data_IF_010792190966
#
_entry.id   IF_010792190966
#
_cell.length_a   1.000
_cell.length_b   1.000
_cell.length_c   1.000
_cell.angle_alpha   90.00
_cell.angle_beta   90.00
_cell.angle_gamma   90.00
#
_symmetry.space_group_name_H-M   'P 1'
#
loop_
_entity.id
_entity.type
_entity.pdbx_description
1 polymer ?
#
# COMPACT_ATOMS: atom_id res chain seq x y z
N UNK A 1 0.60 20.99 43.35
CA UNK A 1 1.06 21.67 42.77
C UNK A 1 1.32 21.51 41.15
N UNK A 2 0.37 22.01 40.90
CA UNK A 2 -0.09 21.47 39.25
C UNK A 2 -0.33 22.74 38.27
N UNK A 3 -0.22 24.08 38.28
CA UNK A 3 -1.06 24.92 37.84
C UNK A 3 0.65 25.85 37.03
N UNK A 4 1.84 25.72 36.95
CA UNK A 4 2.69 26.22 35.99
C UNK A 4 2.86 26.06 35.01
N UNK A 5 2.64 24.31 34.70
CA UNK A 5 2.64 24.70 33.11
C UNK A 5 1.71 24.99 32.32
N UNK A 6 -0.07 24.64 32.59
CA UNK A 6 -1.07 25.69 31.76
C UNK A 6 -1.17 27.11 31.72
N UNK A 7 -0.29 27.73 32.49
CA UNK A 7 -0.06 29.08 31.93
C UNK A 7 0.95 29.46 30.75
N UNK A 8 2.20 28.96 30.73
CA UNK A 8 3.01 28.63 29.75
C UNK A 8 2.82 28.24 28.45
N UNK A 9 1.88 27.55 28.44
CA UNK A 9 1.23 26.70 27.40
C UNK A 9 0.17 27.58 26.99
N UNK A 10 -0.81 28.50 27.29
CA UNK A 10 -1.71 29.74 27.06
C UNK A 10 -0.94 30.95 26.55
N UNK A 11 0.53 31.45 27.13
CA UNK A 11 0.81 32.53 26.69
C UNK A 11 1.93 31.89 25.29
N UNK A 12 2.31 30.94 25.38
CA UNK A 12 2.85 30.16 23.37
C UNK A 12 1.72 30.41 22.23
N UNK A 13 0.61 29.58 23.04
CA UNK A 13 -0.18 29.79 21.67
C UNK A 13 -1.22 30.72 21.32
N UNK A 14 -1.11 31.86 22.40
CA UNK A 14 -1.87 33.31 22.13
C UNK A 14 -0.45 34.35 21.61
N UNK A 15 0.41 33.96 21.69
CA UNK A 15 1.74 34.58 21.04
C UNK A 15 1.68 34.02 19.84
N UNK A 16 1.75 32.87 19.45
CA UNK A 16 1.49 32.25 18.39
C UNK A 16 0.34 32.74 17.10
N UNK A 17 -0.81 32.70 17.71
CA UNK A 17 -2.15 33.42 17.06
C UNK A 17 -1.55 35.05 16.51
N UNK A 18 -1.01 35.78 17.67
CA UNK A 18 -0.92 36.85 17.43
C UNK A 18 0.39 37.38 16.10
N UNK A 19 1.40 36.65 16.23
CA UNK A 19 2.34 36.77 15.29
C UNK A 19 1.71 36.25 13.61
N UNK A 20 0.92 35.33 13.56
CA UNK A 20 -0.10 34.64 12.48
C UNK A 20 -1.17 35.89 12.22
N UNK A 21 -2.01 36.14 12.81
CA UNK A 21 -2.63 37.89 12.54
C UNK A 21 -1.52 39.13 12.06
N UNK A 22 -0.59 39.19 13.04
CA UNK A 22 0.19 40.08 12.12
C UNK A 22 0.59 40.08 11.19
N UNK A 23 1.14 39.08 10.82
CA UNK A 23 1.93 38.56 9.16
C UNK A 23 0.71 38.77 8.57
N UNK A 24 -1.08 38.16 8.54
CA UNK A 24 -1.83 38.25 7.56
C UNK A 24 -1.94 39.62 7.59
N UNK A 25 -2.32 40.38 8.76
CA UNK A 25 -2.31 42.16 8.35
C UNK A 25 -1.57 42.41 7.68
N UNK A 26 -0.10 42.36 7.57
CA UNK A 26 0.45 42.85 6.73
C UNK A 26 0.66 42.12 5.28
N UNK A 27 -0.38 41.51 4.60
CA UNK A 27 -0.14 41.15 3.36
C UNK A 27 0.91 40.11 3.06
N UNK A 28 1.08 39.46 3.92
CA UNK A 28 2.56 38.44 3.44
C UNK A 28 1.43 37.21 3.04
N UNK A 29 1.50 36.62 1.47
CA UNK A 29 1.11 35.78 1.49
C UNK A 29 1.82 34.50 2.09
N UNK A 30 0.87 33.77 3.07
CA UNK A 30 1.57 32.85 4.39
C UNK A 30 1.31 31.76 4.06
N UNK A 31 2.07 31.02 2.92
CA UNK A 31 1.93 29.39 2.32
C UNK A 31 1.70 28.66 3.93
N UNK A 32 0.74 28.43 4.24
CA UNK A 32 0.87 27.40 5.72
C UNK A 32 0.78 25.83 5.12
N UNK A 33 0.93 25.29 4.43
CA UNK A 33 1.27 23.80 3.64
C UNK A 33 2.21 23.50 3.46
N UNK A 34 3.49 24.50 3.92
CA UNK A 34 5.12 23.81 3.94
C UNK A 34 5.31 23.47 5.63
N UNK A 35 4.01 24.07 6.39
CA UNK A 35 5.10 23.82 7.83
C UNK A 35 4.06 22.47 8.80
N UNK A 36 3.59 21.81 7.51
CA UNK A 36 3.29 20.83 8.45
C UNK A 36 2.95 19.53 7.18
N UNK A 37 4.17 18.97 6.82
CA UNK A 37 4.23 17.74 6.04
C UNK A 37 4.35 16.35 6.64
N UNK A 38 3.86 15.56 7.44
CA UNK A 38 3.33 14.31 7.62
C UNK A 38 4.34 12.95 7.69
N UNK A 39 5.14 13.32 8.99
CA UNK A 39 5.92 12.73 9.86
C UNK A 39 5.98 12.63 11.08
N UNK A 40 6.27 13.74 11.63
CA UNK A 40 6.36 14.15 12.81
C UNK A 40 7.96 13.81 13.38
N UNK A 41 8.89 13.81 12.07
CA UNK A 41 10.61 13.74 12.41
C UNK A 41 10.81 14.64 11.83
N UNK A 42 12.01 15.41 12.74
CA UNK A 42 13.19 16.80 12.73
C UNK A 42 13.91 16.16 11.65
N UNK A 43 13.24 16.95 10.52
CA UNK A 43 14.39 17.46 9.30
C UNK A 43 15.54 18.48 9.82
N UNK A 44 17.17 17.80 9.85
CA UNK A 44 17.97 18.61 9.92
C UNK A 44 18.48 18.92 8.70
N UNK A 45 18.44 20.04 8.45
CA UNK A 45 18.69 20.71 7.23
C UNK A 45 20.24 20.60 6.95
N UNK A 46 20.59 19.65 6.47
CA UNK A 46 22.54 19.00 5.98
C UNK A 46 22.86 20.37 5.09
N UNK A 47 23.75 21.14 6.03
CA UNK A 47 24.79 22.30 5.30
C UNK A 47 25.77 20.66 4.46
N UNK A 48 26.89 21.62 3.57
CA UNK A 48 27.72 21.25 3.23
C UNK A 48 28.61 20.73 4.21
N UNK A 49 28.99 21.39 5.20
CA UNK A 49 29.68 20.76 5.97
C UNK A 49 29.05 18.89 6.76
N UNK A 50 28.25 19.20 6.85
CA UNK A 50 27.39 17.79 7.76
C UNK A 50 27.90 16.97 6.54
N UNK A 51 28.09 17.13 5.20
CA UNK A 51 28.44 15.61 4.25
C UNK A 51 29.60 15.20 4.08
N UNK A 52 30.28 16.39 4.74
CA UNK A 52 32.10 16.13 4.65
C UNK A 52 31.95 15.27 6.52
N UNK A 53 31.31 15.71 7.10
CA UNK A 53 31.15 14.70 7.98
C UNK A 53 30.32 13.41 8.36
N UNK A 54 29.75 13.40 7.91
CA UNK A 54 28.76 12.47 6.90
C UNK A 54 29.83 10.97 6.49
N UNK A 55 30.77 11.61 5.71
CA UNK A 55 31.87 11.33 4.62
C UNK A 55 32.81 10.64 5.58
N UNK A 56 33.15 11.28 6.36
CA UNK A 56 34.62 11.06 7.61
C UNK A 56 33.97 9.94 8.59
N UNK A 57 32.57 9.74 9.43
CA UNK A 57 32.15 9.24 9.81
C UNK A 57 31.52 7.36 9.05
N UNK A 58 31.55 7.87 8.18
CA UNK A 58 31.09 6.38 7.28
C UNK A 58 32.25 5.63 6.77
N UNK A 59 33.97 6.02 6.22
CA UNK A 59 34.66 6.02 6.12
C UNK A 59 36.23 5.65 7.37
N UNK A 60 35.21 5.90 8.59
CA UNK A 60 35.78 5.20 10.41
C UNK A 60 34.91 4.38 10.52
N UNK A 61 33.66 3.64 10.11
CA UNK A 61 32.79 2.52 10.52
C UNK A 61 33.31 1.38 9.99
N UNK A 62 33.75 0.82 9.99
CA UNK A 62 33.21 -0.59 9.81
C UNK A 62 32.47 -1.14 10.27
N UNK A 63 31.76 -1.94 8.84
CA UNK A 63 30.51 -2.45 9.73
C UNK A 63 28.72 -1.08 9.21
N UNK A 64 28.55 -1.16 8.04
CA UNK A 64 26.95 -0.71 7.65
C UNK A 64 26.33 -1.87 6.77
N UNK A 65 25.19 -1.87 7.38
CA UNK A 65 23.90 -2.09 6.87
C UNK A 65 23.86 -1.38 5.99
N UNK A 66 23.42 -1.74 4.67
CA UNK A 66 23.17 -0.56 3.96
C UNK A 66 21.92 -0.51 3.37
N UNK A 67 21.14 0.62 4.13
CA UNK A 67 19.45 0.48 3.47
C UNK A 67 19.69 2.45 3.36
N UNK A 68 20.33 3.17 2.39
CA UNK A 68 20.62 4.48 2.78
C UNK A 68 19.94 4.79 1.25
N UNK A 69 19.06 5.41 0.51
CA UNK A 69 18.44 5.48 -0.50
C UNK A 69 18.41 7.13 -0.43
N UNK A 70 19.15 7.41 -1.23
CA UNK A 70 19.29 9.05 -1.11
C UNK A 70 18.35 9.92 -2.47
N UNK A 71 17.56 10.24 -2.44
CA UNK A 71 16.25 11.02 -3.14
C UNK A 71 16.83 12.14 -3.77
N UNK A 72 17.80 11.95 -5.04
CA UNK A 72 18.18 13.56 -5.83
C UNK A 72 17.58 13.99 -6.44
N UNK A 73 17.05 15.16 -6.60
CA UNK A 73 15.89 15.82 -7.25
C UNK A 73 16.69 16.05 -8.81
N UNK A 74 16.08 15.53 -9.90
CA UNK A 74 16.31 15.55 -11.19
C UNK A 74 16.50 17.00 -11.42
N UNK A 75 16.11 18.02 -10.95
CA UNK A 75 16.43 19.40 -11.63
C UNK A 75 17.55 19.73 -11.28
N UNK A 76 18.69 19.42 -10.15
CA UNK A 76 19.74 19.68 -10.03
C UNK A 76 20.96 19.21 -11.28
N UNK A 77 20.81 18.21 -11.95
CA UNK A 77 20.94 17.69 -12.76
C UNK A 77 21.80 18.04 -14.21
N UNK A 78 21.35 19.34 -14.32
CA UNK A 78 21.52 20.36 -15.49
C UNK A 78 22.86 21.51 -15.37
N UNK A 79 22.82 21.60 -14.15
CA UNK A 79 24.64 22.77 -13.74
C UNK A 79 25.27 22.27 -13.99
N UNK A 80 25.60 21.07 -13.80
CA UNK A 80 27.20 20.17 -12.71
C UNK A 80 27.65 19.63 -13.58
N UNK A 81 28.43 19.81 -15.00
CA UNK A 81 29.58 18.87 -15.79
C UNK A 81 30.21 17.98 -14.90
N UNK A 82 30.58 18.25 -14.34
CA UNK A 82 31.77 17.38 -13.68
C UNK A 82 31.15 16.14 -12.61
N UNK A 83 29.46 16.15 -12.39
CA UNK A 83 28.69 15.23 -12.00
C UNK A 83 28.44 14.05 -13.58
N UNK A 84 28.39 14.61 -14.49
CA UNK A 84 28.10 14.18 -15.91
C UNK A 84 29.26 13.54 -16.43
N UNK A 85 30.33 13.74 -16.17
CA UNK A 85 32.11 13.11 -16.10
C UNK A 85 32.16 11.82 -15.18
N UNK A 86 31.66 11.89 -14.05
CA UNK A 86 31.33 11.05 -12.88
C UNK A 86 31.00 9.57 -13.58
N UNK A 87 29.30 10.20 -13.91
CA UNK A 87 28.63 9.03 -14.54
C UNK A 87 28.90 7.99 -15.96
N UNK A 88 29.95 9.23 -16.61
CA UNK A 88 30.32 8.34 -17.57
C UNK A 88 31.33 7.20 -17.58
N UNK A 89 32.59 7.90 -16.59
CA UNK A 89 33.74 7.32 -15.98
C UNK A 89 33.32 5.95 -15.53
N UNK A 90 31.97 5.66 -14.77
CA UNK A 90 31.33 4.93 -14.13
C UNK A 90 30.83 3.78 -14.99
N UNK A 91 30.25 4.41 -15.67
CA UNK A 91 29.20 3.77 -16.76
C UNK A 91 30.33 2.65 -17.63
N UNK A 92 31.71 3.33 -18.16
CA UNK A 92 32.65 2.96 -18.76
C UNK A 92 33.91 1.74 -18.32
N UNK A 93 33.73 2.02 -16.54
CA UNK A 93 34.48 0.89 -15.54
C UNK A 93 33.52 -0.30 -15.79
N UNK A 94 32.36 -0.33 -15.83
CA UNK A 94 31.37 -1.22 -15.71
C UNK A 94 31.31 -2.19 -17.16
N UNK A 95 31.55 -1.54 -18.35
CA UNK A 95 32.11 -2.58 -19.39
C UNK A 95 33.25 -3.20 -19.75
N UNK A 96 34.30 -3.02 -18.81
CA UNK A 96 35.77 -3.30 -18.69
C UNK A 96 35.32 -4.66 -18.20
N UNK A 97 34.68 -4.66 -17.27
CA UNK A 97 34.60 -6.56 -15.97
C UNK A 97 34.16 -7.33 -16.77
N UNK A 98 33.71 -7.67 -18.48
CA UNK A 98 32.96 -8.55 -19.24
C UNK A 98 34.35 -9.51 -19.62
N UNK A 99 34.84 -8.50 -20.11
CA UNK A 99 35.89 -9.20 -21.46
C UNK A 99 37.60 -10.12 -20.81
N UNK A 100 37.52 -10.41 -19.90
CA UNK A 100 38.62 -11.54 -19.22
C UNK A 100 38.10 -13.05 -18.67
N UNK A 101 37.57 -13.80 -19.44
CA UNK A 101 37.69 -14.75 -19.41
C UNK A 101 38.13 -15.32 -20.79
N UNK A 102 39.20 -15.66 -21.35
CA UNK A 102 40.03 -16.25 -22.39
C UNK A 102 41.32 -16.53 -21.84
N UNK A 103 41.71 -18.15 -22.14
CA UNK A 103 42.73 -18.47 -22.17
C UNK A 103 43.07 -19.29 -23.57
N UNK A 104 43.77 -18.95 -24.59
CA UNK A 104 44.10 -19.61 -25.52
C UNK A 104 45.32 -21.05 -25.37
N UNK A 105 45.43 -22.07 -25.32
CA UNK A 105 46.22 -23.10 -25.58
C UNK A 105 45.69 -24.25 -26.57
N UNK A 106 45.76 -23.94 -27.77
CA UNK A 106 47.07 -24.57 -28.80
C UNK A 106 47.10 -26.05 -28.91
N UNK A 107 47.20 -26.05 -30.26
CA UNK A 107 47.28 -27.48 -31.10
C UNK A 107 48.45 -28.51 -30.85
N UNK A 108 48.02 -29.57 -30.67
CA UNK A 108 48.77 -30.89 -30.97
C UNK A 108 48.18 -32.26 -31.72
N UNK A 109 49.02 -32.46 -32.39
CA UNK A 109 48.35 -33.50 -33.49
C UNK A 109 48.01 -35.13 -32.46
N UNK A 110 47.56 -35.75 -33.84
CA UNK A 110 46.79 -37.16 -33.91
C UNK A 110 47.71 -37.91 -32.79
N UNK A 111 47.34 -39.03 -32.43
CA UNK A 111 47.49 -40.63 -32.53
C UNK A 111 46.64 -41.72 -32.10
N UNK A 112 46.08 -42.69 -32.55
CA UNK A 112 45.30 -43.29 -33.25
C UNK A 112 44.86 -44.67 -32.07
N UNK A 113 43.56 -45.35 -31.81
CA UNK A 113 43.42 -46.73 -31.36
C UNK A 113 43.43 -47.14 -29.93
N UNK A 114 42.89 -47.48 -29.53
CA UNK A 114 41.60 -47.96 -29.50
C UNK A 114 40.70 -48.29 -28.13
N UNK A 115 39.05 -48.45 -27.67
CA UNK A 115 38.31 -48.85 -26.91
C UNK A 115 38.42 -50.10 -25.92
N UNK A 116 37.15 -50.39 -25.27
CA UNK A 116 36.51 -49.13 -24.43
C UNK A 116 36.38 -49.68 -22.94
N UNK A 117 35.99 -48.78 -22.13
CA UNK A 117 35.00 -49.06 -20.96
C UNK A 117 33.35 -48.23 -20.31
N UNK A 118 32.44 -48.66 -20.48
CA UNK A 118 31.62 -47.73 -20.09
C UNK A 118 31.39 -46.68 -18.80
N UNK A 119 31.97 -45.40 -19.59
CA UNK A 119 30.49 -44.66 -18.56
C UNK A 119 29.45 -43.87 -19.25
N UNK A 120 28.59 -44.07 -18.41
CA UNK A 120 26.87 -44.12 -19.08
C UNK A 120 27.14 -41.86 -19.21
N UNK A 121 26.94 -41.96 -20.64
CA UNK A 121 26.56 -40.73 -21.17
C UNK A 121 25.67 -40.37 -20.94
N UNK A 122 25.17 -39.30 -19.19
CA UNK A 122 24.18 -38.70 -19.55
C UNK A 122 23.85 -37.57 -20.67
N UNK A 123 23.13 -37.92 -21.76
CA UNK A 123 22.68 -37.09 -22.83
C UNK A 123 22.29 -36.08 -21.95
N UNK A 124 22.76 -34.43 -22.43
CA UNK A 124 22.34 -33.40 -21.96
C UNK A 124 20.98 -33.33 -22.50
N UNK A 125 19.92 -33.52 -21.66
CA UNK A 125 18.69 -33.96 -22.91
C UNK A 125 18.99 -32.26 -22.60
N UNK A 126 18.05 -32.46 -23.73
CA UNK A 126 17.43 -31.20 -24.61
C UNK A 126 17.01 -29.97 -23.26
N UNK A 127 17.49 -28.98 -23.10
CA UNK A 127 16.77 -27.99 -22.15
C UNK A 127 15.58 -27.78 -22.67
N UNK A 128 14.28 -28.36 -21.75
CA UNK A 128 13.03 -28.09 -22.36
C UNK A 128 12.63 -27.27 -22.26
N UNK A 129 12.39 -26.32 -23.57
CA UNK A 129 11.69 -24.60 -23.34
C UNK A 129 10.41 -24.41 -22.59
N UNK A 130 10.94 -23.93 -21.11
CA UNK A 130 9.76 -23.98 -19.67
C UNK A 130 9.01 -22.66 -20.43
N UNK A 131 7.69 -23.70 -20.81
CA UNK A 131 6.71 -22.60 -21.64
C UNK A 131 6.10 -22.12 -20.10
N UNK A 132 6.01 -20.81 -20.06
CA UNK A 132 5.17 -20.25 -18.94
C UNK A 132 3.95 -19.75 -19.01
N UNK A 133 3.27 -20.78 -18.38
CA UNK A 133 1.55 -20.57 -18.81
C UNK A 133 0.80 -19.00 -18.54
N UNK A 134 -0.49 -19.16 -18.67
CA UNK A 134 -1.37 -18.04 -18.23
C UNK A 134 -1.46 -17.28 -17.31
N UNK A 135 -0.69 -16.41 -16.78
CA UNK A 135 -1.08 -16.04 -15.54
C UNK A 135 -1.56 -14.61 -15.66
N UNK A 136 -2.46 -14.35 -14.34
CA UNK A 136 -3.26 -12.95 -14.34
C UNK A 136 -3.20 -13.02 -12.83
N UNK A 137 -2.31 -11.54 -12.99
CA UNK A 137 -2.46 -10.91 -11.75
C UNK A 137 -3.17 -9.21 -11.46
N UNK A 138 -3.18 -8.53 -10.75
CA UNK A 138 -4.00 -7.30 -10.36
C UNK A 138 -3.14 -6.34 -9.66
N UNK A 139 -3.18 -4.94 -10.29
CA UNK A 139 -2.27 -4.32 -9.32
C UNK A 139 -2.56 -3.82 -8.15
N UNK A 140 -2.15 -3.14 -7.12
CA UNK A 140 -2.74 -2.84 -5.87
C UNK A 140 -2.98 -3.88 -5.00
N UNK A 141 -2.84 -5.44 -5.23
CA UNK A 141 -3.47 -6.07 -4.18
C UNK A 141 -2.13 -7.29 -4.14
N UNK A 142 -2.93 -8.05 -2.92
CA UNK A 142 -2.00 -9.61 -2.82
C UNK A 142 -2.70 -10.54 -3.51
N UNK A 143 -1.42 -10.84 -4.28
CA UNK A 143 -1.31 -11.90 -5.25
C UNK A 143 -0.93 -12.67 -4.93
N UNK A 144 -1.27 -14.54 -5.35
CA UNK A 144 -0.94 -15.65 -4.94
C UNK A 144 -0.85 -16.35 -6.38
N UNK A 145 0.52 -16.77 -6.33
CA UNK A 145 1.47 -17.38 -7.84
C UNK A 145 2.16 -18.93 -6.88
N UNK A 146 1.24 -19.75 -7.82
CA UNK A 146 1.96 -21.38 -7.56
C UNK A 146 2.99 -21.21 -9.07
N UNK A 147 4.53 -21.83 -8.14
CA UNK A 147 5.33 -22.52 -9.29
C UNK A 147 5.14 -23.65 -9.28
N UNK A 148 4.56 -24.34 -10.62
CA UNK A 148 5.18 -25.77 -10.87
C UNK A 148 6.24 -26.14 -11.62
N UNK A 149 6.77 -25.57 -11.42
CA UNK A 149 8.29 -26.03 -12.14
C UNK A 149 9.43 -26.57 -10.95
N UNK A 150 10.14 -26.96 -11.53
CA UNK A 150 11.38 -27.51 -10.35
C UNK A 150 12.54 -26.53 -10.46
N UNK A 151 12.53 -25.78 -10.86
CA UNK A 151 13.70 -24.40 -10.93
C UNK A 151 12.44 -23.13 -9.90
N UNK A 152 13.32 -22.23 -9.89
CA UNK A 152 12.91 -21.22 -9.27
C UNK A 152 12.15 -19.88 -9.65
N UNK A 153 11.09 -19.77 -9.60
CA UNK A 153 10.22 -18.65 -10.66
C UNK A 153 10.58 -17.19 -9.97
N UNK A 154 10.82 -16.58 -10.93
CA UNK A 154 11.31 -14.97 -10.51
C UNK A 154 10.29 -13.86 -10.86
N UNK A 155 9.56 -13.08 -10.08
CA UNK A 155 8.52 -11.99 -10.44
C UNK A 155 9.48 -11.06 -10.16
N UNK A 156 10.32 -10.50 -11.51
CA UNK A 156 11.35 -9.61 -11.58
C UNK A 156 11.21 -8.14 -10.57
N UNK A 157 11.87 -7.82 -9.79
CA UNK A 157 11.71 -6.68 -9.15
C UNK A 157 10.49 -6.62 -7.55
N UNK A 158 9.62 -8.46 -7.55
CA UNK A 158 9.01 -8.03 -6.58
C UNK A 158 10.19 -9.18 -5.36
N UNK A 159 9.66 -10.37 -6.19
CA UNK A 159 9.53 -11.47 -5.22
C UNK A 159 10.13 -13.08 -6.28
N UNK A 160 10.77 -13.98 -5.41
CA UNK A 160 11.43 -15.03 -5.78
C UNK A 160 10.66 -16.11 -5.38
N UNK A 161 9.64 -17.48 -5.77
CA UNK A 161 8.85 -18.33 -5.83
C UNK A 161 9.93 -19.65 -5.72
N UNK A 162 9.93 -20.18 -4.83
CA UNK A 162 11.26 -21.52 -4.47
C UNK A 162 10.33 -22.54 -5.80
N UNK A 163 10.71 -23.48 -6.34
CA UNK A 163 10.37 -24.64 -6.95
C UNK A 163 9.32 -25.27 -6.13
N UNK A 164 8.02 -25.62 -7.16
CA UNK A 164 7.24 -26.57 -6.79
C UNK A 164 6.34 -25.90 -5.37
N UNK A 165 6.29 -24.73 -5.15
CA UNK A 165 5.64 -23.60 -4.05
C UNK A 165 4.78 -22.83 -4.28
N UNK A 166 4.29 -22.66 -3.64
CA UNK A 166 3.47 -21.03 -3.85
C UNK A 166 3.38 -20.05 -2.95
N UNK A 167 3.47 -19.12 -3.00
CA UNK A 167 3.78 -17.71 -2.63
C UNK A 167 2.83 -16.54 -3.22
N UNK A 168 2.15 -15.66 -1.81
CA UNK A 168 1.86 -14.65 -1.93
C UNK A 168 2.62 -13.29 -1.79
N UNK A 169 2.35 -12.20 -2.61
CA UNK A 169 3.15 -10.98 -2.64
C UNK A 169 1.89 -10.43 -3.08
N UNK A 170 2.56 -8.76 -2.46
CA UNK A 170 2.04 -7.14 -3.48
C UNK A 170 2.27 -6.94 -4.26
N UNK A 171 1.26 -6.66 -5.37
CA UNK A 171 1.95 -6.08 -6.35
C UNK A 171 1.49 -4.43 -6.48
N UNK A 172 2.30 -2.99 -6.90
CA UNK A 172 2.13 -2.01 -6.55
C UNK A 172 1.36 -1.09 -8.13
N UNK A 173 1.47 -0.11 -8.39
CA UNK A 173 1.25 0.53 -9.86
C UNK A 173 1.74 0.15 -11.02
N UNK A 174 2.10 -1.14 -11.38
CA UNK A 174 2.92 -1.60 -12.72
C UNK A 174 1.91 -2.00 -13.45
N UNK A 175 2.13 -1.60 -14.57
CA UNK A 175 0.99 -2.06 -15.68
C UNK A 175 1.56 -3.84 -16.71
N UNK A 176 2.89 -4.17 -16.11
CA UNK A 176 3.16 -5.15 -16.05
C UNK A 176 4.07 -5.84 -15.45
N UNK A 177 4.75 -6.78 -15.47
CA UNK A 177 5.70 -7.12 -14.47
C UNK A 177 5.74 -8.53 -15.72
N UNK A 178 7.72 -8.81 -15.61
CA UNK A 178 8.28 -9.96 -16.00
C UNK A 178 8.41 -11.02 -15.07
N UNK A 179 7.66 -12.13 -15.81
CA UNK A 179 8.55 -13.79 -15.09
C UNK A 179 8.87 -14.25 -15.81
N UNK A 180 10.04 -14.91 -14.78
CA UNK A 180 11.43 -15.54 -15.43
C UNK A 180 11.50 -17.26 -14.39
N UNK A 181 11.68 -17.88 -15.52
CA UNK A 181 11.83 -19.56 -15.06
C UNK A 181 12.36 -19.98 -15.94
N UNK A 182 14.02 -20.40 -15.05
CA UNK A 182 15.33 -20.49 -16.00
C UNK A 182 15.49 -19.91 -16.92
N UNK A 183 15.79 -20.17 -18.23
CA UNK A 183 16.07 -19.08 -19.41
C UNK A 183 14.83 -18.48 -19.96
N UNK A 184 13.55 -19.06 -19.56
CA UNK A 184 12.67 -18.76 -19.93
C UNK A 184 12.30 -17.21 -19.59
N UNK A 185 11.27 -15.97 -20.34
CA UNK A 185 11.00 -14.98 -19.52
C UNK A 185 10.19 -14.27 -20.26
N UNK A 186 8.83 -14.30 -19.51
CA UNK A 186 7.50 -13.77 -20.38
C UNK A 186 6.79 -12.53 -19.21
N UNK A 187 6.32 -11.59 -20.22
CA UNK A 187 5.58 -10.70 -19.51
C UNK A 187 4.42 -10.92 -19.25
N UNK A 188 3.80 -10.40 -18.10
CA UNK A 188 2.50 -10.57 -17.41
C UNK A 188 1.93 -9.40 -17.44
N UNK A 189 0.79 -8.82 -18.17
CA UNK A 189 0.17 -7.35 -17.65
C UNK A 189 -0.72 -7.63 -16.56
N UNK A 190 -0.57 -6.31 -15.83
CA UNK A 190 -1.54 -6.76 -14.62
C UNK A 190 -2.87 -5.61 -14.90
N UNK A 191 -4.14 -6.44 -14.23
CA UNK A 191 -5.40 -6.09 -14.30
C UNK A 191 -5.34 -4.55 -13.41
N UNK A 192 -5.96 -3.37 -14.04
CA UNK A 192 -6.29 -2.96 -12.44
C UNK A 192 -7.15 -3.36 -11.49
N UNK A 193 -7.18 -2.97 -10.47
CA UNK A 193 -7.95 -2.92 -9.18
C UNK A 193 -9.13 -2.66 -9.41
N UNK A 194 -10.15 -3.42 -9.39
CA UNK A 194 -11.53 -2.49 -9.47
C UNK A 194 -12.14 -1.99 -7.84
N UNK A 195 -13.10 -1.22 -7.96
CA UNK A 195 -13.46 -0.75 -6.67
C UNK A 195 -14.47 -1.52 -6.05
N UNK A 196 -13.91 -1.54 -4.60
CA UNK A 196 -15.51 -1.96 -3.71
C UNK A 196 -16.63 -1.62 -3.91
N UNK A 197 -17.67 -2.28 -3.79
CA UNK A 197 -19.28 -1.87 -4.22
C UNK A 197 -19.87 -2.06 -2.91
N UNK A 198 -20.63 -1.37 -2.65
CA UNK A 198 -21.55 -1.43 -1.07
C UNK A 198 -22.83 -1.42 -1.87
N UNK A 199 -23.68 -2.63 -1.25
CA UNK A 199 -25.33 -2.88 -1.75
C UNK A 199 -25.95 -3.02 -0.21
N UNK A 200 -26.74 -2.31 -0.07
CA UNK A 200 -28.14 -2.54 0.96
C UNK A 200 -29.00 -2.76 0.53
N UNK A 201 -29.64 -3.98 1.41
CA UNK A 201 -30.70 -4.44 0.79
C UNK A 201 -31.34 -4.37 2.56
N UNK A 202 -32.42 -3.07 2.48
CA UNK A 202 -33.73 -3.44 3.64
C UNK A 202 -34.66 -4.34 4.30
N UNK A 203 -34.28 -4.82 5.23
CA UNK A 203 -35.01 -5.97 5.47
C UNK A 203 -36.18 -5.78 6.67
N UNK A 204 -36.04 -4.82 7.13
CA UNK A 204 -37.50 -4.00 8.08
C UNK A 204 -38.15 -3.50 7.26
N UNK A 205 -39.58 -2.99 7.50
CA UNK A 205 -40.37 -2.21 7.19
C UNK A 205 -40.29 -0.83 7.99
N UNK A 206 -40.45 0.28 7.45
CA UNK A 206 -39.47 1.16 8.27
C UNK A 206 -40.85 2.48 7.75
N UNK A 207 -41.07 3.56 8.71
CA UNK A 207 -42.50 4.20 8.63
C UNK A 207 -43.02 4.90 9.48
N UNK A 208 -43.99 6.10 9.23
CA UNK A 208 -44.55 6.80 10.71
C UNK A 208 -44.93 5.61 11.56
N UNK A 209 -45.95 4.80 11.28
CA UNK A 209 -46.04 3.74 12.40
C UNK A 209 -45.02 2.82 12.92
N UNK A 210 -43.83 3.11 12.50
CA UNK A 210 -43.12 2.24 12.78
C UNK A 210 -42.14 2.61 14.22
N UNK A 211 -42.29 2.10 15.13
CA UNK A 211 -41.71 1.54 16.56
C UNK A 211 -39.78 1.31 16.51
N UNK A 212 -39.44 2.51 17.07
CA UNK A 212 -38.19 2.44 17.50
C UNK A 212 -37.97 1.29 18.41
N UNK A 213 -38.44 0.33 19.13
CA UNK A 213 -37.97 -0.29 19.66
C UNK A 213 -38.15 -1.78 18.62
N UNK A 214 -39.19 -1.78 17.64
CA UNK A 214 -39.15 -3.01 16.73
C UNK A 214 -37.91 -2.63 15.90
N UNK A 215 -37.14 -1.56 15.41
CA UNK A 215 -36.10 -1.46 14.77
C UNK A 215 -34.88 -1.39 15.31
N UNK A 216 -34.44 -1.34 16.93
CA UNK A 216 -33.66 -1.97 17.82
C UNK A 216 -33.79 -3.07 18.15
N UNK A 217 -34.94 -3.89 18.22
CA UNK A 217 -34.40 -5.44 18.03
C UNK A 217 -34.37 -6.38 17.11
N UNK A 218 -34.55 -5.69 15.92
CA UNK A 218 -34.25 -6.64 14.71
C UNK A 218 -33.32 -6.17 13.67
N UNK A 219 -32.70 -6.89 13.02
CA UNK A 219 -32.12 -6.34 11.85
C UNK A 219 -33.15 -5.40 10.65
N UNK A 220 -32.62 -4.25 10.42
CA UNK A 220 -32.71 -3.43 9.54
C UNK A 220 -32.34 -3.55 8.13
N UNK A 221 -31.10 -3.34 8.05
CA UNK A 221 -30.70 -3.46 7.12
C UNK A 221 -29.36 -4.47 6.89
N UNK A 222 -29.65 -4.95 5.78
CA UNK A 222 -28.72 -6.30 5.49
C UNK A 222 -27.45 -5.08 4.20
N UNK A 223 -26.06 -5.26 4.69
CA UNK A 223 -25.29 -4.49 3.73
C UNK A 223 -24.35 -5.41 3.50
N UNK A 224 -24.29 -5.55 1.92
CA UNK A 224 -23.22 -6.70 1.41
C UNK A 224 -21.83 -5.65 0.70
N UNK A 225 -20.25 -6.21 0.90
CA UNK A 225 -19.41 -5.11 0.44
C UNK A 225 -19.16 -6.01 -0.94
N UNK A 226 -18.88 -5.98 -2.20
CA UNK A 226 -18.57 -7.22 -3.10
C UNK A 226 -17.18 -6.18 -3.31
N UNK A 227 -16.07 -7.33 -3.50
CA UNK A 227 -14.70 -7.22 -4.16
C UNK A 227 -14.32 -8.02 -4.21
N UNK A 228 -13.18 -7.98 -5.42
CA UNK A 228 -12.52 -9.79 -5.60
C UNK A 228 -11.49 -10.26 -4.70
N UNK A 229 -10.96 -8.98 -3.54
CA UNK A 229 -10.20 -8.72 -3.05
C UNK A 229 -10.61 -8.46 -1.33
N UNK A 230 -11.47 -9.13 -0.63
CA UNK A 230 -12.04 -9.32 0.95
C UNK A 230 -11.05 -8.49 2.09
N UNK A 231 -10.03 -9.46 1.73
CA UNK A 231 -9.07 -9.65 2.97
C UNK A 231 -8.66 -8.18 2.98
N UNK A 232 -8.32 -7.21 2.06
CA UNK A 232 -7.30 -6.56 2.01
C UNK A 232 -8.32 -4.77 2.22
N UNK A 233 -9.37 -5.15 2.60
CA UNK A 233 -10.88 -4.16 3.24
C UNK A 233 -10.82 -4.35 4.53
N UNK A 234 -10.86 -2.69 4.65
CA UNK A 234 -11.77 -2.15 6.14
C UNK A 234 -13.34 -1.74 6.15
N UNK A 235 -13.72 -2.22 7.00
CA UNK A 235 -15.13 -1.76 6.94
C UNK A 235 -15.55 -1.31 7.65
N UNK A 236 -16.10 0.51 8.03
CA UNK A 236 -16.48 1.22 9.13
C UNK A 236 -17.75 1.48 9.09
N UNK A 237 -19.06 0.91 9.98
CA UNK A 237 -20.16 1.60 9.96
C UNK A 237 -19.83 3.12 11.39
N UNK A 238 -20.80 3.90 10.88
CA UNK A 238 -20.66 5.33 11.65
C UNK A 238 -22.04 5.56 11.70
N UNK A 239 -22.80 6.08 13.00
CA UNK A 239 -24.08 6.41 13.42
C UNK A 239 -24.35 5.86 14.14
N UNK A 240 -25.92 5.61 15.19
CA UNK A 240 -26.48 5.26 16.08
C UNK A 240 -26.47 3.52 15.44
N UNK A 241 -26.04 2.81 15.38
CA UNK A 241 -25.91 1.34 14.46
C UNK A 241 -25.56 0.13 15.41
N UNK A 242 -25.95 -0.80 15.97
CA UNK A 242 -25.09 -2.13 16.39
C UNK A 242 -25.09 -3.12 14.97
N UNK A 243 -23.71 -3.63 14.72
CA UNK A 243 -23.85 -4.51 13.54
C UNK A 243 -23.09 -5.89 13.52
N UNK A 244 -24.06 -6.58 13.84
CA UNK A 244 -23.50 -7.87 13.38
C UNK A 244 -22.55 -8.35 11.80
N UNK A 245 -21.31 -8.90 11.67
CA UNK A 245 -20.85 -9.01 10.87
C UNK A 245 -21.39 -11.13 10.21
N UNK A 246 -21.88 -11.43 9.71
CA UNK A 246 -21.66 -12.74 9.26
C UNK A 246 -21.03 -13.08 7.57
N UNK A 247 -19.64 -13.40 7.47
CA UNK A 247 -19.15 -13.64 6.06
C UNK A 247 -18.59 -12.06 5.65
N UNK A 248 -19.22 -11.90 4.93
CA UNK A 248 -18.62 -10.68 3.69
C UNK A 248 -20.35 -10.03 3.94
N UNK A 249 -20.93 -10.21 5.04
CA UNK A 249 -22.41 -9.54 5.06
C UNK A 249 -22.38 -8.69 6.71
N UNK A 250 -23.24 -7.72 6.90
CA UNK A 250 -23.06 -6.71 8.03
C UNK A 250 -24.55 -6.77 7.96
N UNK A 251 -25.30 -7.41 9.02
CA UNK A 251 -26.47 -7.05 9.74
C UNK A 251 -26.49 -5.68 10.52
N UNK A 252 -26.88 -4.94 10.34
CA UNK A 252 -27.21 -3.80 10.98
C UNK A 252 -28.67 -3.14 11.42
N UNK A 253 -28.27 -3.22 12.43
CA UNK A 253 -29.47 -2.85 13.90
C UNK A 253 -29.50 -1.16 14.46
N UNK A 254 -30.59 -0.59 14.30
CA UNK A 254 -30.68 0.91 14.88
C UNK A 254 -30.38 0.38 16.76
N UNK A 255 -29.52 0.96 17.13
CA UNK A 255 -29.49 1.54 18.41
C UNK A 255 -29.01 3.50 18.64
N UNK A 256 -30.07 4.01 19.23
CA UNK A 256 -30.25 5.34 18.93
C UNK A 256 -30.91 5.70 20.61
N UNK A 257 -31.65 5.17 20.86
CA UNK A 257 -32.32 5.64 22.08
C UNK A 257 -31.91 4.67 23.57
N UNK A 258 -31.85 4.89 24.19
CA UNK A 258 -31.67 3.73 25.80
C UNK A 258 -33.02 3.93 26.32
N UNK A 259 -33.75 4.82 26.20
CA UNK A 259 -35.56 4.83 26.82
C UNK A 259 -36.16 5.37 26.11
N UNK A 260 -37.16 5.67 26.79
CA UNK A 260 -38.45 5.93 26.27
C UNK A 260 -38.35 8.19 25.87
N UNK A 261 -37.89 8.58 27.37
CA UNK A 261 -37.62 9.73 27.76
C UNK A 261 -36.40 10.40 26.91
N UNK A 262 -35.73 8.84 26.31
CA UNK A 262 -34.34 9.52 25.23
C UNK A 262 -35.30 9.86 24.04
N UNK A 263 -36.44 9.24 23.35
CA UNK A 263 -36.76 9.67 22.81
C UNK A 263 -37.54 10.76 22.47
N UNK A 264 -38.42 10.59 23.61
CA UNK A 264 -39.28 12.28 23.88
C UNK A 264 -38.59 13.37 23.59
N UNK A 265 -37.38 13.17 24.39
CA UNK A 265 -36.70 14.65 23.62
C UNK A 265 -36.03 14.69 22.21
N UNK A 266 -35.89 13.68 21.33
CA UNK A 266 -35.17 13.47 20.25
C UNK A 266 -36.54 14.44 19.52
N UNK A 267 -37.32 13.49 20.06
CA UNK A 267 -38.73 13.96 19.03
C UNK A 267 -39.55 15.21 19.88
N UNK A 268 -38.98 16.28 20.53
CA UNK A 268 -39.84 17.25 20.99
C UNK A 268 -39.60 17.91 20.02
N UNK A 269 -40.57 18.72 19.57
CA UNK A 269 -41.08 19.83 18.68
C UNK A 269 -40.85 19.30 17.22
N UNK A 270 -41.32 18.09 16.80
CA UNK A 270 -40.70 17.20 15.67
C UNK A 270 -42.00 16.44 15.35
N UNK A 271 -42.40 16.60 14.06
CA UNK A 271 -42.95 15.77 13.37
C UNK A 271 -42.91 14.77 12.81
N UNK A 272 -42.89 13.41 13.28
CA UNK A 272 -42.91 11.62 12.39
C UNK A 272 -42.88 12.31 10.82
N UNK A 273 -42.43 11.12 10.55
CA UNK A 273 -41.69 10.18 10.92
C UNK A 273 -40.52 10.80 11.00
N UNK A 274 -39.57 10.57 11.84
CA UNK A 274 -38.60 11.05 12.30
C UNK A 274 -37.61 9.73 11.72
N UNK A 275 -36.20 10.63 10.88
CA UNK A 275 -34.96 9.46 10.81
C UNK A 275 -33.80 9.53 11.56
N UNK A 276 -32.69 8.72 11.53
CA UNK A 276 -31.76 8.77 12.00
C UNK A 276 -30.54 7.73 10.51
N UNK A 277 -29.91 8.35 10.46
CA UNK A 277 -28.68 8.28 9.35
C UNK A 277 -27.47 7.37 10.05
N UNK A 278 -26.90 6.52 9.15
CA UNK A 278 -25.92 6.13 8.71
C UNK A 278 -25.03 5.56 7.97
N UNK A 279 -23.62 5.91 8.21
CA UNK A 279 -22.58 5.61 7.18
C UNK A 279 -21.52 4.24 7.12
N UNK A 280 -21.88 3.75 5.94
CA UNK A 280 -20.60 2.45 5.89
C UNK A 280 -19.47 2.99 5.06
N UNK A 281 -18.46 2.88 5.31
CA UNK A 281 -17.39 3.77 5.06
C UNK A 281 -16.28 2.03 4.31
N UNK A 282 -16.34 1.76 3.26
CA UNK A 282 -15.28 0.73 3.07
C UNK A 282 -13.86 1.20 2.36
N UNK A 283 -12.85 0.76 3.04
CA UNK A 283 -11.41 1.68 2.41
C UNK A 283 -10.64 0.10 2.34
N UNK A 284 -9.67 0.33 1.13
CA UNK A 284 -8.91 -0.57 0.48
C UNK A 284 -7.64 -0.36 1.08
N UNK A 285 -6.69 -1.41 1.62
CA UNK A 285 -5.65 -0.88 2.13
C UNK A 285 -4.23 -0.65 1.25
N UNK A 286 -4.66 -1.49 0.24
CA UNK A 286 -3.32 -1.61 -0.84
C UNK A 286 -3.71 -0.63 -1.99
N UNK A 287 -4.78 -0.84 -2.52
CA UNK A 287 -5.08 0.21 -3.43
C UNK A 287 -5.43 1.68 -3.05
N UNK A 288 -5.60 2.02 -1.95
CA UNK A 288 -6.15 2.92 -1.18
C UNK A 288 -7.94 3.70 -1.70
N UNK A 289 -8.54 2.87 -2.48
CA UNK A 289 -9.68 2.94 -3.00
C UNK A 289 -10.55 3.12 -1.66
N UNK A 290 -11.33 4.61 -1.41
CA UNK A 290 -12.62 4.71 -0.51
C UNK A 290 -13.72 5.14 -1.04
N UNK A 291 -14.50 4.34 -0.64
CA UNK A 291 -15.91 4.22 -0.80
C UNK A 291 -17.10 4.58 0.19
N UNK A 292 -18.06 5.52 0.15
CA UNK A 292 -18.79 5.42 1.59
C UNK A 292 -20.25 5.08 0.55
N UNK A 293 -21.31 4.54 1.31
CA UNK A 293 -22.63 4.50 1.24
C UNK A 293 -23.46 4.87 2.59
N UNK A 294 -24.24 5.42 2.38
CA UNK A 294 -25.34 6.43 3.03
C UNK A 294 -26.51 5.88 2.76
N UNK A 295 -27.35 5.41 4.20
CA UNK A 295 -28.86 4.51 4.45
C UNK A 295 -29.51 5.35 5.88
N UNK A 296 -31.04 5.35 5.66
CA UNK A 296 -31.33 5.80 7.34
C UNK A 296 -32.69 4.39 7.91
N UNK A 297 -32.64 5.01 9.07
CA UNK A 297 -33.84 4.23 9.57
C UNK A 297 -34.96 5.31 9.30
N UNK A 298 -36.14 4.87 9.63
CA UNK A 298 -37.55 6.01 10.06
C UNK A 298 -38.61 5.02 10.61
N UNK A 299 -39.15 6.19 11.64
CA UNK A 299 -39.72 5.85 12.67
C UNK A 299 -40.44 6.82 13.07
N UNK A 300 -41.85 6.50 13.51
CA UNK A 300 -42.84 7.38 14.26
C UNK A 300 -42.77 7.55 15.60
N UNK A 301 -42.87 6.13 16.20
CA UNK A 301 -43.82 5.63 17.59
C UNK A 301 -42.11 5.15 17.93
N UNK A 302 -42.47 5.26 19.66
CA UNK A 302 -41.68 3.92 20.65
C UNK A 302 -41.44 2.86 20.56
#
# INVERSE_FOLDING_TARGET
MKKKGDVKFIIYQSLYIFVVCVIAIKGANLDLVQVVADDGKVRAEITPDSLIKLQDLLSRSRIVDTNLYAIVDKNLLKENKELQRMVEITQQKLSLTVTQIQPQMQQIEQQKIEPPKEEVKIDPGEMQEIRIGSISLTQYTSNTLNNPYDVPLEVVGITTIPPKSTKTFETGGQGSVVIKVGTSSKTVELKPNDKPKINFQRVASMGEETRVTSLQSSVCYRVTVSDDFPGQLDVKFSGPVTVKQQGNTYDVTMNAFSSKGAFDNFSEGKDAPYSLGFTVTVSDKIAGHKIAGQNSFYFGEW
#
